data_IF_188167510690
#
_entry.id   IF_188167510690
#
_cell.length_a   1.000
_cell.length_b   1.000
_cell.length_c   1.000
_cell.angle_alpha   90.00
_cell.angle_beta   90.00
_cell.angle_gamma   90.00
#
_symmetry.space_group_name_H-M   'P 1'
#
loop_
_entity.id
_entity.type
_entity.pdbx_description
1 polymer ?
#
# COMPACT_ATOMS: atom_id res chain seq x y z
N UNK A 1 15.85 -34.97 37.91
CA UNK A 1 15.02 -34.93 37.27
C UNK A 1 14.13 -34.42 36.59
N UNK A 2 12.91 -34.39 38.19
CA UNK A 2 11.60 -33.55 37.43
C UNK A 2 12.00 -31.60 36.85
N UNK A 3 12.91 -30.91 37.75
CA UNK A 3 13.90 -29.99 37.41
C UNK A 3 14.35 -29.99 36.12
N UNK A 4 15.05 -30.92 35.11
CA UNK A 4 15.62 -31.37 34.14
C UNK A 4 14.38 -31.32 33.39
N UNK A 5 13.28 -31.67 33.64
CA UNK A 5 12.43 -31.88 32.30
C UNK A 5 11.08 -30.37 32.23
N UNK A 6 11.35 -29.41 33.56
CA UNK A 6 10.83 -28.31 33.43
C UNK A 6 11.82 -27.32 32.35
N UNK A 7 12.78 -27.45 32.51
CA UNK A 7 13.46 -26.63 31.72
C UNK A 7 13.52 -26.86 30.44
N UNK A 8 13.71 -28.11 30.22
CA UNK A 8 13.47 -28.46 28.98
C UNK A 8 12.12 -28.02 28.27
N UNK A 9 11.14 -28.16 28.88
CA UNK A 9 10.12 -27.84 28.64
C UNK A 9 9.27 -26.08 28.52
N UNK A 10 10.15 -25.66 29.13
CA UNK A 10 10.57 -24.22 29.08
C UNK A 10 10.65 -23.54 27.69
N UNK A 11 11.88 -24.03 27.20
CA UNK A 11 12.57 -23.82 26.09
C UNK A 11 11.68 -24.17 24.62
N UNK A 12 11.18 -25.43 25.01
CA UNK A 12 10.40 -25.99 24.06
C UNK A 12 8.93 -24.82 23.91
N UNK A 13 8.49 -24.07 24.44
CA UNK A 13 7.67 -23.20 24.45
C UNK A 13 8.00 -21.70 23.83
N UNK A 14 9.24 -21.51 24.23
CA UNK A 14 9.93 -19.91 23.35
C UNK A 14 9.99 -20.27 22.13
N UNK A 15 10.38 -21.56 21.90
CA UNK A 15 10.69 -21.82 20.10
C UNK A 15 9.58 -21.93 19.26
N UNK A 16 7.72 -22.01 19.94
CA UNK A 16 7.00 -21.57 19.15
C UNK A 16 7.03 -20.15 19.07
N UNK A 17 7.32 -18.94 19.98
CA UNK A 17 7.02 -17.95 19.65
C UNK A 17 7.85 -17.31 18.49
N UNK A 18 8.53 -17.87 17.78
CA UNK A 18 9.52 -17.35 16.67
C UNK A 18 8.89 -17.39 15.26
N UNK A 19 8.34 -18.10 14.93
CA UNK A 19 7.22 -18.39 13.63
C UNK A 19 6.11 -17.42 13.25
N UNK A 20 6.19 -16.51 13.42
CA UNK A 20 5.68 -15.30 12.64
C UNK A 20 5.47 -15.12 11.48
N UNK A 21 5.02 -15.04 10.08
CA UNK A 21 5.34 -14.91 8.86
C UNK A 21 5.10 -13.24 9.05
N UNK A 22 6.49 -12.31 8.72
CA UNK A 22 6.23 -10.91 8.91
C UNK A 22 5.81 -10.45 7.05
N UNK A 23 4.72 -9.69 7.70
CA UNK A 23 3.86 -8.95 6.52
C UNK A 23 4.91 -8.11 5.61
N UNK A 24 4.80 -7.96 4.24
CA UNK A 24 5.88 -7.02 3.74
C UNK A 24 6.13 -5.65 4.61
N UNK A 25 6.62 -4.71 4.87
CA UNK A 25 6.61 -3.21 5.20
C UNK A 25 6.39 -2.71 4.06
N UNK A 26 5.12 -2.62 3.37
CA UNK A 26 5.09 -1.45 2.15
C UNK A 26 5.50 -0.21 2.09
N UNK A 27 5.49 0.57 1.24
CA UNK A 27 6.08 1.76 1.08
C UNK A 27 4.63 2.54 0.50
N UNK A 28 4.13 3.29 0.87
CA UNK A 28 3.38 4.20 0.39
C UNK A 28 3.58 4.95 -0.81
N UNK A 29 3.45 4.51 -1.61
CA UNK A 29 2.94 5.65 -3.56
C UNK A 29 2.23 6.71 -3.52
N UNK A 30 1.69 7.01 -2.39
CA UNK A 30 0.91 8.02 -2.19
C UNK A 30 0.65 8.72 -0.99
N UNK A 31 1.14 10.31 -1.14
CA UNK A 31 1.70 10.67 0.26
C UNK A 31 0.40 11.12 1.07
N UNK A 32 -0.79 11.15 0.59
CA UNK A 32 -1.92 11.55 1.21
C UNK A 32 -2.31 13.05 0.95
N UNK A 33 -1.58 13.70 0.48
CA UNK A 33 -1.51 15.00 0.12
C UNK A 33 -2.03 15.98 -1.16
N UNK A 34 -0.96 15.18 -2.30
CA UNK A 34 -0.42 16.10 -3.51
C UNK A 34 0.07 14.83 -4.20
N UNK A 35 0.68 15.22 -5.27
CA UNK A 35 1.17 14.49 -6.34
C UNK A 35 2.41 14.63 -6.31
N UNK A 36 3.19 14.60 -5.62
CA UNK A 36 4.56 14.49 -5.39
C UNK A 36 5.08 12.79 -5.77
N UNK A 37 5.73 12.46 -6.56
CA UNK A 37 6.01 11.19 -7.22
C UNK A 37 5.04 10.60 -8.15
N UNK A 38 4.56 11.47 -8.97
CA UNK A 38 3.64 11.19 -9.83
C UNK A 38 3.47 12.18 -11.05
N UNK A 39 3.64 11.55 -12.32
CA UNK A 39 3.97 12.56 -13.52
C UNK A 39 2.15 13.11 -14.03
N UNK A 40 1.58 13.91 -13.36
CA UNK A 40 0.63 14.93 -13.71
C UNK A 40 0.30 15.07 -15.12
N UNK A 41 -0.89 14.40 -15.88
CA UNK A 41 -1.35 15.17 -17.13
C UNK A 41 -0.90 16.30 -17.40
N UNK A 42 -0.67 17.03 -18.35
CA UNK A 42 -0.88 18.14 -19.34
C UNK A 42 -1.98 18.60 -18.82
N UNK A 43 -2.52 19.59 -18.59
CA UNK A 43 -4.46 20.52 -18.37
C UNK A 43 -4.80 19.34 -17.60
N UNK A 44 -4.45 18.83 -16.48
CA UNK A 44 -5.00 18.01 -15.42
C UNK A 44 -6.11 18.17 -15.10
N UNK A 45 -7.65 17.69 -15.46
CA UNK A 45 -8.83 17.91 -15.61
C UNK A 45 -9.35 16.44 -14.97
N UNK A 46 -8.82 15.62 -14.59
CA UNK A 46 -8.87 14.30 -14.36
C UNK A 46 -8.40 13.38 -12.96
N UNK A 47 -7.52 13.96 -12.76
CA UNK A 47 -7.02 13.86 -11.22
C UNK A 47 -7.13 14.97 -10.21
N UNK A 48 -7.40 14.72 -8.80
CA UNK A 48 -7.79 15.80 -7.78
C UNK A 48 -6.99 15.09 -6.32
N UNK A 49 -6.78 15.48 -5.96
CA UNK A 49 -6.25 15.06 -4.14
C UNK A 49 -8.00 16.05 -3.52
N UNK A 50 -8.75 15.19 -3.14
CA UNK A 50 -9.57 15.68 -1.66
C UNK A 50 -9.89 14.78 -0.46
N UNK A 51 -9.55 15.56 0.48
CA UNK A 51 -9.25 14.86 2.39
C UNK A 51 -8.51 13.37 2.07
N UNK A 52 -7.11 13.72 1.46
CA UNK A 52 -6.21 12.67 1.41
C UNK A 52 -6.38 11.57 0.65
N UNK A 53 -7.55 11.53 -0.18
CA UNK A 53 -7.46 10.03 -1.39
C UNK A 53 -7.45 11.42 -2.67
N UNK A 54 -6.65 10.60 -3.72
CA UNK A 54 -6.69 10.73 -5.01
C UNK A 54 -8.32 10.41 -5.56
N UNK A 55 -8.86 11.23 -5.95
CA UNK A 55 -9.74 10.77 -7.51
C UNK A 55 -9.61 11.10 -8.72
N UNK A 56 -10.53 10.12 -8.97
CA UNK A 56 -10.80 9.91 -10.84
C UNK A 56 -11.70 10.37 -10.78
N UNK A 57 -11.66 11.03 -12.15
CA UNK A 57 -13.07 11.82 -12.82
C UNK A 57 -12.33 11.52 -14.05
N UNK A 58 -13.72 11.28 -15.12
CA UNK A 58 -13.71 11.69 -16.77
C UNK A 58 -13.39 12.74 -16.84
N UNK A 59 -13.10 13.23 -18.16
CA UNK A 59 -13.34 14.45 -18.66
C UNK A 59 -14.56 14.62 -19.14
N UNK A 60 -14.99 15.72 -19.72
CA UNK A 60 -16.33 16.22 -20.44
C UNK A 60 -17.00 15.19 -21.68
N UNK A 61 -15.60 14.83 -22.63
CA UNK A 61 -15.63 13.64 -23.47
C UNK A 61 -15.95 12.66 -23.05
N UNK A 62 -16.18 11.98 -21.51
CA UNK A 62 -16.59 11.50 -21.12
C UNK A 62 -15.04 9.81 -21.14
N UNK A 63 -13.57 10.65 -21.49
CA UNK A 63 -12.25 9.86 -21.48
C UNK A 63 -11.39 10.29 -20.04
N UNK A 64 -10.95 9.13 -19.91
CA UNK A 64 -10.19 9.25 -18.67
C UNK A 64 -9.02 10.32 -19.14
N UNK A 65 -7.82 9.76 -18.32
CA UNK A 65 -6.28 9.88 -18.32
C UNK A 65 -5.60 8.77 -17.22
N UNK A 66 -4.41 8.60 -17.33
CA UNK A 66 -3.36 7.73 -16.76
C UNK A 66 -2.64 8.76 -15.76
N UNK A 67 -2.51 8.60 -14.42
CA UNK A 67 -1.83 9.29 -13.64
C UNK A 67 -0.84 8.00 -13.27
N UNK A 68 0.73 8.45 -13.74
CA UNK A 68 1.48 7.24 -13.99
C UNK A 68 2.78 7.71 -12.31
N UNK A 69 3.49 6.80 -11.67
CA UNK A 69 4.63 6.79 -10.85
C UNK A 69 5.72 7.93 -11.35
N UNK A 70 6.17 8.83 -10.90
CA UNK A 70 7.42 8.73 -11.49
C UNK A 70 8.49 8.25 -11.49
N UNK A 71 8.78 7.11 -10.23
CA UNK A 71 9.63 6.31 -10.18
C UNK A 71 8.96 4.96 -11.14
N UNK A 72 9.84 4.01 -11.69
CA UNK A 72 9.83 2.46 -12.47
C UNK A 72 10.02 1.55 -11.37
N UNK A 73 9.29 0.73 -11.44
CA UNK A 73 9.07 -0.93 -10.48
C UNK A 73 9.41 -1.68 -11.34
N UNK A 74 10.17 -3.04 -11.32
CA UNK A 74 9.96 -4.00 -12.12
C UNK A 74 9.29 -5.14 -11.30
N UNK A 75 9.52 -5.73 -10.43
CA UNK A 75 8.81 -6.54 -9.42
C UNK A 75 8.13 -5.93 -8.17
N UNK A 76 7.22 -5.81 -8.09
CA UNK A 76 6.25 -5.23 -6.77
C UNK A 76 5.35 -5.63 -6.69
N UNK A 77 4.61 -5.28 -5.28
CA UNK A 77 3.76 -5.63 -4.46
C UNK A 77 2.66 -4.26 -4.41
N UNK A 78 1.53 -4.45 -4.65
CA UNK A 78 0.87 -2.85 -4.68
C UNK A 78 -0.84 -3.19 -3.80
N UNK A 79 -0.90 -2.60 -2.92
CA UNK A 79 -2.11 -2.99 -2.27
C UNK A 79 -2.89 -0.92 -2.36
N UNK A 80 -3.87 -0.98 -2.21
CA UNK A 80 -5.15 -0.03 -2.34
C UNK A 80 -6.49 -0.36 -2.10
N UNK A 81 -6.81 0.33 -1.60
CA UNK A 81 -8.25 0.61 -1.47
C UNK A 81 -9.15 1.48 -2.89
N UNK A 82 -10.18 1.39 -2.90
CA UNK A 82 -10.68 2.20 -3.96
C UNK A 82 -12.38 1.96 -3.49
N UNK A 83 -13.09 3.26 -4.26
CA UNK A 83 -14.04 3.54 -3.91
C UNK A 83 -14.71 3.61 -5.48
N UNK A 84 -15.63 3.01 -6.00
CA UNK A 84 -16.49 3.78 -7.13
C UNK A 84 -17.30 5.05 -6.97
N UNK A 85 -16.61 5.91 -7.69
CA UNK A 85 -17.69 7.76 -7.43
C UNK A 85 -18.58 7.97 -8.08
N UNK A 86 -19.61 8.79 -7.86
CA UNK A 86 -20.71 8.90 -8.96
C UNK A 86 -19.78 9.11 -10.14
N UNK A 87 -20.06 8.17 -11.33
CA UNK A 87 -19.55 8.55 -12.79
C UNK A 87 -20.34 9.76 -13.73
#
# INVERSE_FOLDING_TARGET
MKRTTALFAFFLMVAWQFSTAQEPKLKKAFNGKNFKGWVVPQNNIWWSVNDGILVAKSGPEKIGSILWTEKLYEDFIIETDFLYGEG
#
